data_IF_777689411720
#
_entry.id   IF_777689411720
#
_cell.length_a   1.000
_cell.length_b   1.000
_cell.length_c   1.000
_cell.angle_alpha   90.00
_cell.angle_beta   90.00
_cell.angle_gamma   90.00
#
_symmetry.space_group_name_H-M   'P 1'
#
loop_
_entity.id
_entity.type
_entity.pdbx_description
1 polymer ?
#
# COMPACT_ATOMS: atom_id res chain seq x y z
N UNK A 1 4.15 11.07 36.10
CA UNK A 1 4.25 9.86 35.23
C UNK A 1 3.51 9.21 34.52
N UNK A 2 3.24 9.93 33.16
CA UNK A 2 1.41 9.38 32.91
C UNK A 2 1.95 7.85 32.34
N UNK A 3 1.26 7.09 33.06
CA UNK A 3 1.09 5.55 32.70
C UNK A 3 1.05 5.56 31.12
N UNK A 4 2.21 4.82 30.04
CA UNK A 4 2.34 4.53 28.99
C UNK A 4 1.67 3.51 29.02
N UNK A 5 0.35 3.47 28.89
CA UNK A 5 -0.38 1.95 28.04
C UNK A 5 0.04 0.98 27.21
N UNK A 6 0.63 0.38 27.42
CA UNK A 6 1.69 -0.38 26.44
C UNK A 6 0.38 -1.15 26.01
N UNK A 7 0.37 -1.23 24.72
CA UNK A 7 -1.37 -1.70 24.16
C UNK A 7 -0.27 -3.46 23.43
N UNK A 8 0.73 -3.19 23.77
CA UNK A 8 2.09 -4.15 23.03
C UNK A 8 3.01 -4.71 23.70
N UNK A 9 2.91 -5.94 24.07
CA UNK A 9 4.35 -6.74 24.89
C UNK A 9 5.02 -7.71 23.61
N UNK A 10 6.28 -7.40 23.87
CA UNK A 10 7.06 -7.60 22.47
C UNK A 10 7.13 -9.07 22.78
N UNK A 11 7.03 -9.32 23.98
CA UNK A 11 7.68 -11.40 24.51
C UNK A 11 6.84 -12.12 24.15
N UNK A 12 5.43 -11.68 24.46
CA UNK A 12 4.21 -12.35 24.53
C UNK A 12 3.36 -11.99 22.93
N UNK A 13 4.17 -11.93 21.95
CA UNK A 13 3.16 -11.93 20.95
C UNK A 13 2.32 -12.68 19.78
N UNK A 14 1.39 -13.15 20.27
CA UNK A 14 0.20 -14.22 19.85
C UNK A 14 -0.97 -13.83 19.69
N UNK A 15 -1.33 -14.71 18.50
CA UNK A 15 -3.24 -14.31 18.20
C UNK A 15 -4.07 -14.69 19.61
N UNK A 16 -3.40 -15.58 20.47
CA UNK A 16 -4.37 -15.47 21.57
C UNK A 16 -4.29 -14.06 22.77
N UNK A 17 -3.27 -13.32 22.27
CA UNK A 17 -2.77 -12.63 23.57
C UNK A 17 -3.60 -11.23 23.79
N UNK A 18 -3.82 -10.82 24.88
CA UNK A 18 -4.48 -9.43 25.57
C UNK A 18 -4.18 -8.36 24.53
N UNK A 19 -3.00 -8.08 24.27
CA UNK A 19 -2.58 -6.86 23.17
C UNK A 19 -3.33 -7.15 21.81
N UNK A 20 -3.32 -8.05 21.34
CA UNK A 20 -4.06 -8.44 19.97
C UNK A 20 -5.75 -8.22 20.04
N UNK A 21 -6.07 -8.80 21.51
CA UNK A 21 -7.49 -8.60 21.76
C UNK A 21 -7.94 -6.80 21.96
N UNK A 22 -6.63 -6.13 22.48
CA UNK A 22 -7.04 -5.03 22.70
C UNK A 22 -6.97 -4.44 21.31
N UNK A 23 -5.98 -4.17 20.57
CA UNK A 23 -5.72 -3.83 19.43
C UNK A 23 -7.59 -3.53 18.24
N UNK A 24 -7.40 -4.82 18.25
CA UNK A 24 -9.35 -5.25 17.60
C UNK A 24 -10.31 -4.66 18.01
N UNK A 25 -10.67 -4.52 20.02
CA UNK A 25 -11.10 -3.49 20.62
C UNK A 25 -11.30 -1.64 19.99
N UNK A 26 -10.24 -1.24 20.01
CA UNK A 26 -9.83 -0.04 19.62
C UNK A 26 -9.79 0.30 17.88
N UNK A 27 -9.54 -1.06 17.28
CA UNK A 27 -10.50 -0.49 15.43
C UNK A 27 -11.94 -0.78 15.70
N UNK A 28 -12.40 -1.54 16.13
CA UNK A 28 -13.82 -1.49 16.53
C UNK A 28 -14.78 -0.44 16.80
N UNK A 29 -13.75 0.35 18.09
CA UNK A 29 -14.26 1.41 18.18
C UNK A 29 -14.54 2.80 17.46
N UNK A 30 -12.59 2.89 16.46
CA UNK A 30 -12.80 3.40 15.54
C UNK A 30 -13.61 3.22 14.27
N UNK A 31 -14.43 2.11 14.35
CA UNK A 31 -15.67 1.92 13.08
C UNK A 31 -14.70 0.68 12.39
N UNK A 32 -14.17 0.05 12.55
CA UNK A 32 -13.37 -0.46 11.49
C UNK A 32 -12.95 -2.08 12.20
N UNK A 33 -14.01 -3.18 11.52
CA UNK A 33 -14.15 -4.18 12.17
C UNK A 33 -13.49 -5.22 11.38
N UNK A 34 -12.03 -5.94 11.69
CA UNK A 34 -11.42 -6.70 11.56
C UNK A 34 -12.08 -7.97 11.62
N UNK A 35 -11.90 -8.69 10.65
CA UNK A 35 -12.17 -10.12 10.19
C UNK A 35 -11.14 -11.13 10.52
N UNK A 36 -10.34 -11.03 10.56
CA UNK A 36 -9.14 -11.79 10.98
C UNK A 36 -8.10 -10.83 11.52
N UNK A 37 -7.25 -11.44 12.39
CA UNK A 37 -6.22 -10.95 13.10
C UNK A 37 -5.22 -12.54 13.07
N UNK A 38 -3.95 -12.06 12.38
CA UNK A 38 -2.96 -12.85 12.61
C UNK A 38 -1.80 -11.70 13.38
N UNK A 39 -1.28 -12.12 14.12
CA UNK A 39 -0.26 -11.84 15.25
C UNK A 39 1.20 -13.15 14.61
N UNK A 40 2.18 -12.14 14.30
CA UNK A 40 3.37 -12.71 13.65
C UNK A 40 4.07 -12.89 14.77
N UNK A 41 4.59 -14.54 15.70
CA UNK A 41 5.76 -14.44 16.70
C UNK A 41 6.77 -14.60 16.41
N UNK A 42 6.89 -14.02 14.89
CA UNK A 42 8.64 -13.78 14.61
C UNK A 42 9.21 -12.98 14.62
N UNK A 43 10.19 -12.93 14.69
CA UNK A 43 10.94 -11.54 15.17
C UNK A 43 11.48 -11.06 13.65
N UNK A 44 11.41 -10.00 13.18
CA UNK A 44 11.58 -9.38 11.93
C UNK A 44 12.82 -8.52 11.94
N UNK A 45 13.77 -8.16 11.52
CA UNK A 45 14.58 -7.41 11.30
C UNK A 45 14.99 -6.25 9.71
N UNK A 46 14.70 -5.08 10.28
CA UNK A 46 14.81 -4.22 9.05
C UNK A 46 15.39 -2.73 9.44
N UNK A 47 16.54 -2.38 8.51
CA UNK A 47 17.09 -1.23 9.05
C UNK A 47 17.53 -1.09 10.54
N UNK A 48 18.20 -1.99 11.19
CA UNK A 48 18.91 -2.28 12.41
C UNK A 48 17.24 -2.52 13.25
N UNK A 49 16.01 -2.32 13.10
CA UNK A 49 15.31 -1.88 14.15
C UNK A 49 14.29 -3.37 14.10
N UNK A 50 14.63 -4.26 15.24
CA UNK A 50 13.66 -5.51 15.07
C UNK A 50 11.92 -5.63 15.49
N UNK A 51 10.99 -5.87 14.48
CA UNK A 51 10.04 -5.42 15.18
C UNK A 51 9.03 -7.17 15.18
N UNK A 52 8.12 -7.14 15.47
CA UNK A 52 6.98 -8.07 15.47
C UNK A 52 5.49 -7.66 13.95
N UNK A 53 4.97 -8.30 13.70
CA UNK A 53 3.80 -8.24 12.81
C UNK A 53 2.64 -8.52 13.68
N UNK A 54 1.68 -7.67 13.21
CA UNK A 54 0.14 -7.49 13.25
C UNK A 54 -0.07 -7.87 12.43
N UNK A 55 -1.42 -8.57 11.19
CA UNK A 55 -1.64 -8.36 10.17
C UNK A 55 -3.29 -8.29 10.52
N UNK A 56 -3.79 -7.31 10.31
CA UNK A 56 -5.14 -7.09 10.22
C UNK A 56 -6.22 -6.77 9.48
N UNK A 57 -6.89 -8.41 8.73
CA UNK A 57 -7.78 -8.06 7.35
C UNK A 57 -9.20 -7.56 7.89
N UNK A 58 -9.64 -6.40 6.80
CA UNK A 58 -10.99 -6.31 7.06
C UNK A 58 -12.07 -6.91 6.16
N UNK A 59 -12.97 -6.73 6.28
CA UNK A 59 -14.23 -7.01 5.36
C UNK A 59 -14.22 -6.77 3.80
N UNK A 60 -13.61 -5.63 3.75
CA UNK A 60 -13.43 -5.36 2.09
C UNK A 60 -11.94 -5.71 1.47
N UNK A 61 -11.56 -6.77 2.09
CA UNK A 61 -10.53 -7.26 1.47
C UNK A 61 -9.16 -6.66 1.80
N UNK A 62 -8.96 -5.15 2.54
CA UNK A 62 -8.06 -4.63 2.84
C UNK A 62 -7.28 -5.21 3.97
N UNK A 63 -5.93 -4.73 3.95
CA UNK A 63 -5.16 -5.50 5.45
C UNK A 63 -4.23 -4.68 5.64
N UNK A 64 -4.29 -4.13 6.94
CA UNK A 64 -3.28 -3.67 8.11
C UNK A 64 -2.61 -3.98 9.00
N UNK A 65 -1.17 -4.20 7.80
CA UNK A 65 0.09 -4.43 8.73
C UNK A 65 0.61 -3.63 9.84
N UNK A 66 0.89 -3.47 11.17
CA UNK A 66 1.23 -3.21 12.39
C UNK A 66 2.62 -3.58 12.64
N UNK A 67 3.84 -3.00 12.68
CA UNK A 67 5.00 -3.48 13.02
C UNK A 67 5.58 -2.95 14.56
N UNK A 68 5.83 -3.97 15.16
CA UNK A 68 5.61 -2.92 16.34
C UNK A 68 7.29 -3.34 17.08
N UNK A 69 8.09 -2.36 17.61
CA UNK A 69 9.19 -2.46 18.47
C UNK A 69 9.51 -3.20 19.55
N UNK A 70 10.63 -3.75 19.98
CA UNK A 70 10.76 -4.05 21.34
C UNK A 70 10.30 -3.51 22.59
N UNK A 71 10.71 -2.31 22.33
CA UNK A 71 9.57 -1.45 22.69
C UNK A 71 8.05 -0.80 23.20
N UNK A 72 7.11 -1.42 22.62
CA UNK A 72 5.78 -1.85 22.74
C UNK A 72 5.21 -0.74 21.64
N UNK A 73 6.44 0.44 20.96
CA UNK A 73 5.80 1.23 20.10
C UNK A 73 5.56 0.40 18.75
N UNK A 74 4.69 1.70 17.59
CA UNK A 74 4.20 1.00 16.62
C UNK A 74 5.36 1.95 15.85
N UNK A 75 6.13 0.58 15.16
CA UNK A 75 7.77 1.33 14.41
C UNK A 75 6.91 1.75 12.74
N UNK A 76 6.63 1.14 12.16
CA UNK A 76 5.55 1.34 10.65
C UNK A 76 4.00 1.02 10.90
N UNK A 77 3.44 1.38 9.92
CA UNK A 77 2.13 0.54 9.42
C UNK A 77 1.80 0.38 7.81
N UNK A 78 1.97 -0.57 7.37
CA UNK A 78 1.44 -0.81 5.71
C UNK A 78 -0.25 -0.93 5.94
N UNK A 79 -0.72 0.09 5.04
CA UNK A 79 -1.69 -0.61 3.89
C UNK A 79 -2.28 -1.34 3.01
N UNK A 80 -2.27 -2.37 2.73
CA UNK A 80 -2.09 -2.57 1.43
C UNK A 80 -0.77 -3.41 1.21
N UNK A 81 0.11 -3.68 1.98
CA UNK A 81 1.85 -3.89 1.65
C UNK A 81 2.73 -2.33 1.54
N UNK A 82 1.76 -1.27 1.70
CA UNK A 82 2.64 0.24 1.42
C UNK A 82 2.38 0.84 3.05
N UNK A 83 3.92 1.33 2.79
CA UNK A 83 4.20 1.81 4.03
C UNK A 83 3.50 3.28 3.84
N UNK A 84 2.73 3.20 5.18
CA UNK A 84 2.23 4.67 5.25
C UNK A 84 2.82 5.31 6.58
N UNK A 85 3.18 6.65 6.88
CA UNK A 85 3.74 7.89 7.98
C UNK A 85 2.68 7.56 8.16
N UNK A 86 2.72 7.37 9.39
CA UNK A 86 1.89 7.50 11.68
C UNK A 86 2.79 8.68 12.31
N UNK A 87 1.94 10.10 11.88
CA UNK A 87 2.25 11.36 12.74
C UNK A 87 2.35 10.70 14.61
N UNK A 88 1.22 10.14 14.81
CA UNK A 88 1.49 9.76 16.64
C UNK A 88 1.82 8.20 16.62
N UNK A 89 2.65 8.04 16.69
CA UNK A 89 4.05 6.56 16.53
C UNK A 89 3.51 6.49 18.55
N UNK A 90 3.78 7.28 19.32
CA UNK A 90 3.97 7.31 21.02
C UNK A 90 2.80 6.79 21.20
N UNK A 91 1.25 7.39 20.69
CA UNK A 91 0.00 7.52 21.36
C UNK A 91 -1.09 6.65 20.70
N UNK A 92 -0.89 5.13 20.81
CA UNK A 92 -1.80 3.87 19.85
C UNK A 92 -2.90 4.18 19.52
N UNK A 93 -4.08 5.28 20.55
CA UNK A 93 -5.41 4.99 20.11
C UNK A 93 -5.64 6.25 18.83
N UNK A 94 -4.60 7.47 19.27
CA UNK A 94 -4.43 8.22 17.96
C UNK A 94 -4.02 7.77 16.64
N UNK A 95 -2.91 6.66 17.08
CA UNK A 95 -2.33 5.99 15.34
C UNK A 95 -3.31 5.16 14.92
N UNK A 96 -4.15 4.32 15.49
CA UNK A 96 -4.61 3.60 15.44
C UNK A 96 -6.56 4.17 15.00
N UNK A 97 -6.53 5.80 15.28
CA UNK A 97 -7.32 6.10 14.51
C UNK A 97 -7.18 6.90 13.10
N UNK A 98 -5.62 7.52 13.26
CA UNK A 98 -5.45 7.90 11.81
C UNK A 98 -5.32 6.74 10.46
N UNK A 99 -4.84 5.75 11.07
CA UNK A 99 -4.85 4.75 10.10
C UNK A 99 -6.52 4.34 9.54
N UNK A 100 -7.03 4.03 10.87
CA UNK A 100 -9.06 3.68 10.62
C UNK A 100 -9.15 4.62 8.91
N UNK A 101 -8.87 6.02 9.53
CA UNK A 101 -9.37 7.34 8.68
C UNK A 101 -8.97 7.23 7.29
N UNK A 102 -7.53 6.46 7.17
CA UNK A 102 -6.90 6.98 6.07
C UNK A 102 -7.12 5.42 5.23
N UNK A 103 -7.67 4.87 5.50
CA UNK A 103 -8.36 3.67 5.31
C UNK A 103 -10.06 3.38 4.61
N UNK A 104 -10.37 4.27 5.23
CA UNK A 104 -11.98 4.45 4.68
C UNK A 104 -11.65 5.60 3.58
N UNK A 105 -10.92 7.21 3.59
CA UNK A 105 -10.69 7.85 2.63
C UNK A 105 -9.92 6.76 1.38
N UNK A 106 -9.22 5.87 1.36
CA UNK A 106 -8.64 4.97 0.54
C UNK A 106 -9.35 3.67 -0.49
N UNK A 107 -11.03 3.65 0.49
CA UNK A 107 -11.69 2.17 0.36
C UNK A 107 -11.58 2.48 -0.81
N UNK A 108 -12.69 3.65 -1.56
CA UNK A 108 -13.40 3.82 -2.82
C UNK A 108 -11.88 3.42 -3.45
N UNK A 109 -11.38 3.32 -3.72
CA UNK A 109 -10.28 3.71 -4.50
C UNK A 109 -9.53 2.02 -4.58
N UNK A 110 -9.45 1.92 -3.88
CA UNK A 110 -9.38 0.26 -3.54
C UNK A 110 -9.98 -0.76 -3.89
N UNK A 111 -11.73 -0.33 -3.88
CA UNK A 111 -12.50 -1.38 -4.52
C UNK A 111 -12.45 -0.97 -5.64
N UNK A 112 -12.37 0.23 -6.17
CA UNK A 112 -12.09 0.41 -7.95
C UNK A 112 -11.07 -0.78 -8.81
N UNK A 113 -10.08 -0.23 -7.61
CA UNK A 113 -8.68 -1.42 -8.70
C UNK A 113 -8.96 -2.90 -8.26
N UNK A 114 -9.74 -3.35 -6.90
CA UNK A 114 -10.07 -4.79 -7.07
C UNK A 114 -10.95 -4.89 -7.75
N UNK A 115 -12.12 -4.31 -8.24
CA UNK A 115 -13.12 -4.59 -9.24
C UNK A 115 -12.50 -4.44 -10.89
N UNK A 116 -11.54 -3.98 -11.18
CA UNK A 116 -10.75 -4.04 -12.32
C UNK A 116 -10.03 -5.17 -12.37
N UNK A 117 -9.20 -5.30 -11.29
CA UNK A 117 -8.68 -6.73 -11.63
C UNK A 117 -9.23 -8.04 -11.49
N UNK A 118 -10.47 -8.02 -11.09
CA UNK A 118 -11.16 -9.49 -10.81
C UNK A 118 -12.31 -9.02 -11.97
N UNK A 119 -12.68 -7.79 -13.27
CA UNK A 119 -12.97 -8.40 -14.31
C UNK A 119 -11.72 -8.37 -15.45
N UNK A 120 -11.73 -9.51 -15.75
CA UNK A 120 -10.98 -9.93 -16.70
C UNK A 120 -11.93 -10.15 -17.88
N UNK A 121 -11.57 -9.46 -18.61
CA UNK A 121 -12.33 -9.37 -20.14
C UNK A 121 -12.38 -11.11 -20.65
N UNK A 122 -12.82 -11.45 -21.39
CA UNK A 122 -13.31 -12.83 -21.43
C UNK A 122 -11.82 -12.94 -22.90
N UNK A 123 -11.41 -14.17 -22.51
CA UNK A 123 -10.12 -14.45 -23.66
C UNK A 123 -10.50 -13.77 -25.27
N UNK A 124 -11.99 -14.11 -25.83
CA UNK A 124 -12.52 -13.69 -26.90
C UNK A 124 -12.42 -12.21 -27.51
N UNK A 125 -12.48 -11.11 -26.41
CA UNK A 125 -12.49 -10.40 -26.77
C UNK A 125 -10.93 -9.59 -26.60
N UNK A 126 -10.02 -9.74 -27.56
CA UNK A 126 -8.79 -8.97 -28.30
C UNK A 126 -9.25 -7.27 -28.09
N UNK A 127 -8.61 -6.77 -26.85
CA UNK A 127 -8.93 -5.63 -26.48
C UNK A 127 -7.95 -4.56 -27.80
N UNK A 128 -8.15 -3.49 -27.79
CA UNK A 128 -6.87 -2.83 -29.19
C UNK A 128 -5.58 -2.52 -28.99
N UNK A 129 -5.27 -3.57 -27.84
CA UNK A 129 -3.84 -3.14 -27.91
C UNK A 129 -2.93 -3.55 -29.04
N UNK A 130 -3.40 -4.50 -29.86
CA UNK A 130 -2.36 -4.79 -31.11
C UNK A 130 -2.37 -3.50 -31.84
N UNK A 131 -4.06 -2.67 -31.97
CA UNK A 131 -4.38 -1.23 -32.80
C UNK A 131 -3.37 -0.21 -32.47
N UNK A 132 -2.98 -0.06 -30.76
CA UNK A 132 -2.41 0.68 -30.15
C UNK A 132 -0.49 0.67 -30.68
N UNK A 133 -0.27 -0.74 -30.80
CA UNK A 133 1.47 -0.79 -31.37
C UNK A 133 1.52 -0.43 -32.94
N UNK A 134 0.59 -0.74 -33.42
CA UNK A 134 0.30 -0.49 -34.85
C UNK A 134 0.39 1.43 -35.07
N UNK A 135 -0.16 2.01 -34.30
CA UNK A 135 -0.56 3.62 -34.53
C UNK A 135 0.35 3.92 -33.72
N UNK A 136 0.83 3.23 -32.56
CA UNK A 136 2.58 4.09 -32.30
C UNK A 136 3.98 3.99 -33.07
N UNK A 137 4.11 2.50 -33.99
CA UNK A 137 4.90 2.47 -34.51
C UNK A 137 4.72 3.44 -35.89
N UNK A 138 3.36 3.53 -36.64
CA UNK A 138 3.27 4.60 -37.22
C UNK A 138 3.41 5.83 -36.70
N UNK A 139 3.23 6.40 -35.98
CA UNK A 139 3.62 8.09 -35.51
C UNK A 139 5.06 7.69 -35.29
N UNK A 140 6.35 6.85 -34.79
CA UNK A 140 7.45 6.77 -34.31
C UNK A 140 7.85 6.46 -36.03
N UNK A 141 7.95 6.41 -36.97
CA UNK A 141 7.95 6.57 -37.97
C UNK A 141 8.05 7.57 -39.25
N UNK A 142 6.72 8.08 -38.88
CA UNK A 142 6.50 9.38 -39.59
C UNK A 142 7.04 10.60 -38.55
N UNK A 143 7.60 10.59 -37.34
CA UNK A 143 8.33 11.42 -36.77
C UNK A 143 9.94 11.62 -37.63
N UNK A 144 10.41 10.06 -37.56
CA UNK A 144 11.36 9.55 -38.04
C UNK A 144 11.75 10.19 -39.23
N UNK A 145 10.77 10.38 -40.15
CA UNK A 145 10.67 10.95 -41.67
C UNK A 145 10.95 12.84 -41.75
N UNK A 146 9.65 12.97 -40.76
CA UNK A 146 10.37 14.36 -40.49
C UNK A 146 11.83 15.17 -39.81
N UNK A 147 12.26 14.23 -39.33
CA UNK A 147 13.92 14.31 -38.48
C UNK A 147 14.60 14.18 -39.94
N UNK A 148 14.33 13.58 -40.80
CA UNK A 148 15.27 13.51 -41.53
C UNK A 148 15.25 14.22 -42.75
N UNK A 149 14.35 14.74 -43.42
CA UNK A 149 13.71 16.13 -43.96
C UNK A 149 14.31 17.39 -43.14
N UNK A 150 13.87 17.59 -42.11
CA UNK A 150 14.67 18.54 -41.17
C UNK A 150 16.35 18.85 -41.05
N UNK A 151 16.69 17.71 -41.09
CA UNK A 151 18.37 16.96 -40.89
C UNK A 151 18.98 17.70 -42.89
N UNK A 152 18.06 17.61 -43.83
CA UNK A 152 18.80 17.83 -45.16
C UNK A 152 18.49 19.38 -44.96
N UNK A 153 17.65 19.91 -44.62
CA UNK A 153 17.28 21.27 -44.58
C UNK A 153 18.19 21.97 -44.36
N UNK A 154 18.69 21.71 -42.67
CA UNK A 154 19.91 22.29 -41.53
C UNK A 154 21.48 22.08 -42.32
N UNK A 155 21.57 21.22 -43.10
CA UNK A 155 22.42 20.78 -44.06
C UNK A 155 23.13 21.58 -45.02
N UNK A 156 21.72 22.16 -45.89
CA UNK A 156 21.62 22.68 -46.89
C UNK A 156 21.92 24.01 -46.42
N UNK A 157 21.38 24.66 -45.13
CA UNK A 157 21.46 25.79 -44.96
C UNK A 157 22.60 25.80 -44.39
N UNK A 158 23.53 24.95 -43.78
CA UNK A 158 24.87 25.05 -43.46
C UNK A 158 26.00 24.86 -44.36
N UNK A 159 25.55 24.53 -45.66
CA UNK A 159 26.35 24.52 -47.16
C UNK A 159 26.35 26.08 -47.43
N UNK A 160 25.09 26.70 -47.47
CA UNK A 160 25.72 27.83 -47.92
C UNK A 160 26.16 28.95 -47.00
#
# INVERSE_FOLDING_TARGET
MADKKLLFSFEDFSNKDKAAKAVVKYFTRAGANAVQVDASGAVRRTSGVSYRELVLTFADSQSVTLRIKQTGDIYQVLLNGKVRPILSQDDHAKAIAEVVKAMDAGRSTFQRKLAKAKARLPESVKTAAPRMEQALTEKRDALRDAIAEARQELEGLRAA
#
